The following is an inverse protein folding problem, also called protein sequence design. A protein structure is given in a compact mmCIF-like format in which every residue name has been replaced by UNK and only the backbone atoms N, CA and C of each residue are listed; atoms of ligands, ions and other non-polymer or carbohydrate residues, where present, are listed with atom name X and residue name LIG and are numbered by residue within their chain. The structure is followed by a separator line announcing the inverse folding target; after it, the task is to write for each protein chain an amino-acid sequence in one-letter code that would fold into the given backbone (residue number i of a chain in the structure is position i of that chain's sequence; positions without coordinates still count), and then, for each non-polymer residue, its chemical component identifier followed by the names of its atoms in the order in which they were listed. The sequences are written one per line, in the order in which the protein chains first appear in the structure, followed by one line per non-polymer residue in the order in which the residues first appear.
data_IF_774922661995
#
_entry.id   IF_774922661995
#
_cell.length_a   1.000
_cell.length_b   1.000
_cell.length_c   1.000
_cell.angle_alpha   90.00
_cell.angle_beta   90.00
_cell.angle_gamma   90.00
#
_symmetry.space_group_name_H-M   'P 1'
#
loop_
_entity.id
_entity.type
_entity.pdbx_description
1 polymer ?
#
# COMPACT_ATOMS: atom_id res chain seq x y z
N UNK A 1 43.82 -28.96 -33.05
CA UNK A 1 43.61 -27.59 -32.13
C UNK A 1 44.49 -27.65 -31.24
N UNK A 2 46.10 -26.62 -31.02
CA UNK A 2 46.87 -26.09 -30.14
C UNK A 2 46.36 -25.90 -28.70
N UNK A 3 46.76 -26.86 -27.97
CA UNK A 3 46.44 -27.21 -26.51
C UNK A 3 47.01 -25.78 -25.55
N UNK A 4 47.25 -25.04 -26.17
CA UNK A 4 47.46 -23.77 -25.47
C UNK A 4 46.08 -22.68 -26.15
N UNK A 5 45.92 -22.53 -27.24
CA UNK A 5 44.81 -21.91 -27.96
C UNK A 5 43.23 -22.87 -27.16
N UNK A 6 43.55 -23.74 -26.77
CA UNK A 6 41.79 -24.79 -25.50
C UNK A 6 42.00 -24.50 -24.23
N UNK A 7 42.85 -23.79 -23.66
CA UNK A 7 42.93 -23.62 -22.52
C UNK A 7 42.82 -21.99 -21.93
N UNK A 8 43.50 -21.25 -23.30
CA UNK A 8 42.75 -19.58 -23.45
C UNK A 8 41.72 -19.80 -23.48
N UNK A 9 40.76 -20.35 -24.14
CA UNK A 9 39.50 -20.45 -24.42
C UNK A 9 38.78 -20.21 -22.81
N UNK A 10 38.93 -21.78 -22.70
CA UNK A 10 38.57 -22.06 -21.57
C UNK A 10 38.68 -20.60 -20.28
N UNK A 11 39.58 -20.57 -20.35
CA UNK A 11 39.88 -19.43 -19.36
C UNK A 11 39.12 -18.09 -19.18
N UNK A 12 38.66 -17.58 -20.82
CA UNK A 12 37.99 -16.67 -21.03
C UNK A 12 36.60 -16.62 -20.42
N UNK A 13 36.45 -17.82 -21.03
CA UNK A 13 34.74 -18.21 -21.02
C UNK A 13 34.68 -18.08 -19.39
N UNK A 14 35.32 -18.83 -18.27
CA UNK A 14 35.00 -18.90 -16.46
C UNK A 14 35.52 -17.42 -16.61
N UNK A 15 36.56 -16.51 -17.53
CA UNK A 15 36.15 -15.40 -16.23
C UNK A 15 35.05 -14.40 -16.77
N UNK A 16 34.55 -14.57 -18.03
CA UNK A 16 33.34 -14.16 -18.70
C UNK A 16 32.25 -14.47 -17.87
N UNK A 17 31.74 -15.89 -17.48
CA UNK A 17 31.29 -16.30 -16.79
C UNK A 17 30.80 -15.64 -15.15
N UNK A 18 32.62 -15.60 -14.26
CA UNK A 18 32.53 -14.89 -13.09
C UNK A 18 32.74 -13.36 -13.41
N UNK A 19 32.73 -12.51 -14.09
CA UNK A 19 32.43 -11.69 -14.46
C UNK A 19 31.21 -11.04 -14.58
N UNK A 20 30.20 -12.00 -15.28
CA UNK A 20 28.39 -11.86 -14.96
C UNK A 20 27.66 -11.64 -13.65
N UNK A 21 28.92 -12.59 -12.69
CA UNK A 21 28.07 -13.04 -11.83
C UNK A 21 28.65 -11.63 -10.83
N UNK A 22 29.57 -10.92 -11.07
CA UNK A 22 30.04 -10.27 -9.89
C UNK A 22 29.92 -8.26 -10.07
N UNK A 23 28.71 -8.45 -10.94
CA UNK A 23 28.11 -6.82 -10.98
C UNK A 23 27.12 -6.86 -9.50
N UNK A 24 26.52 -8.09 -9.79
CA UNK A 24 25.41 -8.13 -8.55
C UNK A 24 25.63 -8.13 -6.58
N UNK A 25 26.44 -8.44 -6.24
CA UNK A 25 26.86 -8.25 -4.52
C UNK A 25 26.74 -6.77 -4.64
N UNK A 26 27.50 -5.62 -5.26
CA UNK A 26 27.20 -4.27 -5.10
C UNK A 26 25.40 -3.68 -4.85
N UNK A 27 24.77 -4.47 -5.67
CA UNK A 27 23.62 -3.61 -6.01
C UNK A 27 22.43 -4.45 -4.76
N UNK A 28 22.95 -5.64 -4.61
CA UNK A 28 22.48 -6.43 -3.13
C UNK A 28 22.90 -5.43 -2.23
N UNK A 29 23.82 -5.18 -1.73
CA UNK A 29 24.75 -4.37 -0.84
C UNK A 29 23.75 -3.30 -0.55
N UNK A 30 23.79 -2.94 -1.58
CA UNK A 30 23.24 -0.99 -1.31
C UNK A 30 21.79 -1.52 -1.77
N UNK A 31 20.96 -1.91 -1.90
CA UNK A 31 19.13 -2.28 -1.42
C UNK A 31 19.13 -2.75 -0.49
N UNK A 32 19.75 -3.81 0.32
CA UNK A 32 19.71 -4.46 1.85
C UNK A 32 19.72 -3.27 2.42
N UNK A 33 21.10 -2.27 2.23
CA UNK A 33 21.24 -0.93 3.52
C UNK A 33 20.07 0.02 3.18
N UNK A 34 19.49 0.03 2.25
CA UNK A 34 18.23 0.91 2.17
C UNK A 34 16.89 0.63 2.43
N UNK A 35 16.41 -0.99 2.62
CA UNK A 35 15.34 -1.73 3.48
C UNK A 35 15.64 -1.61 4.62
N UNK A 36 16.77 -1.82 5.24
CA UNK A 36 16.91 -1.69 6.63
C UNK A 36 16.66 -0.06 7.17
N UNK A 37 17.13 0.68 6.61
CA UNK A 37 16.56 2.13 6.51
C UNK A 37 14.59 2.57 6.75
N UNK A 38 14.63 1.75 5.46
CA UNK A 38 13.54 1.63 5.75
C UNK A 38 12.76 1.17 6.42
N UNK A 39 12.63 0.02 7.13
CA UNK A 39 12.10 -0.22 8.47
C UNK A 39 12.74 -0.17 9.49
N UNK A 40 13.64 0.82 9.59
CA UNK A 40 13.95 1.74 11.09
C UNK A 40 12.96 3.25 11.12
N UNK A 41 12.87 3.69 10.09
CA UNK A 41 11.50 5.00 9.70
C UNK A 41 10.49 4.55 10.04
N UNK A 42 9.83 3.26 9.67
CA UNK A 42 8.88 2.11 9.70
C UNK A 42 8.52 2.60 11.74
N UNK A 43 9.68 2.12 12.43
CA UNK A 43 9.61 1.80 13.68
C UNK A 43 9.50 3.06 14.57
N UNK A 44 10.36 4.16 13.82
CA UNK A 44 10.17 5.52 14.45
C UNK A 44 9.20 6.25 14.34
N UNK A 45 8.33 6.24 13.11
CA UNK A 45 6.85 6.44 12.75
C UNK A 45 5.60 5.64 13.72
N UNK A 46 5.98 4.12 14.63
CA UNK A 46 5.26 3.38 15.22
C UNK A 46 5.57 3.67 16.25
N UNK A 47 6.87 4.35 17.05
CA UNK A 47 7.13 4.68 17.79
C UNK A 47 7.06 6.05 18.35
N UNK A 48 6.86 6.74 17.48
CA UNK A 48 6.25 8.24 17.64
C UNK A 48 4.67 8.33 17.71
N UNK A 49 4.27 7.29 17.21
CA UNK A 49 2.25 7.50 16.87
C UNK A 49 2.13 6.97 18.55
N UNK A 50 2.42 5.94 19.24
CA UNK A 50 2.72 5.32 20.46
C UNK A 50 2.92 6.27 21.51
N UNK A 51 3.63 7.10 21.54
CA UNK A 51 3.86 8.13 22.39
C UNK A 51 2.70 9.37 22.19
N UNK A 52 2.58 9.69 20.99
CA UNK A 52 1.28 10.68 20.82
C UNK A 52 0.23 9.97 21.22
N UNK A 53 -0.34 8.58 21.25
CA UNK A 53 -1.24 8.01 21.52
C UNK A 53 -1.36 8.36 22.98
N UNK A 54 -0.74 7.67 23.45
CA UNK A 54 -0.21 7.49 25.23
C UNK A 54 -0.74 8.56 26.10
N UNK A 55 0.25 9.47 25.42
CA UNK A 55 0.36 10.94 26.24
C UNK A 55 -0.19 11.87 26.26
N UNK A 56 -1.29 11.64 24.55
CA UNK A 56 -2.66 12.78 24.49
C UNK A 56 -3.85 11.95 25.47
N UNK A 57 -3.95 10.78 25.80
CA UNK A 57 -4.81 10.06 26.64
C UNK A 57 -4.75 10.38 28.20
N UNK A 58 -3.37 10.95 28.90
CA UNK A 58 -2.75 10.84 29.94
C UNK A 58 -3.48 12.40 30.20
N UNK A 59 -3.52 13.10 28.83
CA UNK A 59 -3.89 14.89 29.21
C UNK A 59 -4.91 14.53 29.10
N UNK A 60 -5.74 13.87 28.36
CA UNK A 60 -7.72 14.02 28.80
C UNK A 60 -8.11 13.34 29.89
N UNK A 61 -7.20 12.44 30.70
CA UNK A 61 -7.50 12.16 32.06
C UNK A 61 -7.16 13.46 33.06
N UNK A 62 -6.65 14.12 32.84
CA UNK A 62 -6.37 15.65 33.92
C UNK A 62 -7.55 15.89 34.28
N UNK A 63 -8.16 16.05 35.85
CA UNK A 63 -8.98 16.83 36.29
C UNK A 63 -8.87 18.07 36.27
N UNK A 64 -9.85 18.77 35.89
CA UNK A 64 -9.99 20.17 35.79
C UNK A 64 -9.58 20.74 34.49
N UNK A 65 -9.00 19.91 33.92
CA UNK A 65 -8.25 20.49 32.52
C UNK A 65 -9.57 21.21 31.24
N UNK A 66 -9.28 22.30 30.96
CA UNK A 66 -10.10 23.16 30.16
C UNK A 66 -10.58 22.53 29.06
N UNK A 67 -12.08 22.55 28.41
CA UNK A 67 -12.82 21.99 27.80
C UNK A 67 -11.94 21.89 26.39
N UNK A 68 -11.33 23.08 26.12
CA UNK A 68 -10.79 23.31 24.57
C UNK A 68 -9.39 22.79 24.69
N UNK A 69 -8.43 22.75 25.86
CA UNK A 69 -7.57 21.97 25.52
C UNK A 69 -7.56 20.43 25.78
N UNK A 70 -9.17 19.54 26.67
CA UNK A 70 -9.30 18.50 26.43
C UNK A 70 -9.45 17.82 24.93
N UNK A 71 -10.51 18.67 24.59
CA UNK A 71 -10.90 18.43 23.25
C UNK A 71 -9.75 18.65 21.98
N UNK A 72 -8.87 18.90 22.13
CA UNK A 72 -7.59 19.16 21.72
C UNK A 72 -6.68 18.21 21.26
N UNK A 73 -6.45 17.40 22.74
CA UNK A 73 -5.98 16.18 23.11
C UNK A 73 -6.64 14.92 22.65
N UNK A 74 -7.75 15.33 22.80
CA UNK A 74 -9.11 14.04 22.20
C UNK A 74 -8.72 13.96 20.31
N UNK A 75 -8.82 15.08 20.16
CA UNK A 75 -8.57 15.19 18.85
C UNK A 75 -7.48 14.82 18.11
N UNK A 76 -6.30 14.77 18.53
CA UNK A 76 -4.70 14.22 18.69
C UNK A 76 -4.79 13.08 18.70
N UNK A 77 -5.30 12.29 19.76
CA UNK A 77 -5.60 11.20 20.61
C UNK A 77 -5.78 9.98 19.30
N UNK A 78 -7.59 10.57 18.57
CA UNK A 78 -8.47 9.63 17.71
C UNK A 78 -7.29 10.04 16.64
N UNK A 79 -6.87 10.96 16.04
CA UNK A 79 -6.44 10.77 14.73
C UNK A 79 -5.00 9.32 15.25
N UNK A 80 -4.70 9.17 16.06
CA UNK A 80 -3.37 7.97 16.08
C UNK A 80 -4.10 6.86 15.70
N UNK A 81 -5.07 6.52 15.77
CA UNK A 81 -6.27 5.74 15.96
C UNK A 81 -6.03 5.38 13.98
N UNK A 82 -6.59 6.19 13.11
CA UNK A 82 -5.97 6.18 11.58
C UNK A 82 -4.59 6.28 11.45
N UNK A 83 -3.77 6.92 12.02
CA UNK A 83 -2.02 6.17 11.55
C UNK A 83 -2.19 5.10 11.96
N UNK A 84 -2.38 3.81 13.31
CA UNK A 84 -2.24 2.70 13.56
C UNK A 84 -2.94 1.73 12.42
N UNK A 85 -4.29 2.14 11.61
CA UNK A 85 -4.76 1.66 10.59
C UNK A 85 -3.74 1.01 9.38
N UNK A 86 -3.39 2.82 9.38
CA UNK A 86 -2.22 2.65 8.23
C UNK A 86 -1.10 1.97 8.43
N UNK A 87 -0.34 2.09 9.37
CA UNK A 87 0.85 1.40 10.14
C UNK A 87 0.80 -0.26 9.63
N UNK A 88 -0.32 -0.31 9.89
CA UNK A 88 -0.62 -2.08 9.31
C UNK A 88 -0.11 -2.61 8.02
N UNK A 89 -0.88 -1.62 7.40
CA UNK A 89 -0.82 -1.98 5.32
C UNK A 89 0.68 -1.62 4.98
N UNK A 90 1.61 -0.72 5.80
CA UNK A 90 3.09 -0.04 5.65
C UNK A 90 3.96 -1.05 6.13
N UNK A 91 3.91 -1.90 7.23
CA UNK A 91 4.34 -2.89 8.43
C UNK A 91 4.34 -4.14 6.64
N UNK A 92 3.34 -4.70 6.53
CA UNK A 92 3.26 -5.76 5.58
C UNK A 92 4.04 -5.41 4.45
N UNK A 93 3.73 -4.23 3.85
CA UNK A 93 4.61 -3.92 2.63
C UNK A 93 6.14 -4.27 2.96
N UNK A 94 6.74 -3.38 4.26
CA UNK A 94 7.62 -3.53 4.71
C UNK A 94 8.46 -4.50 4.65
N UNK A 95 7.86 -5.86 5.13
CA UNK A 95 8.02 -7.43 5.50
C UNK A 95 7.70 -7.65 3.91
N UNK A 96 7.27 -7.58 3.17
CA UNK A 96 7.43 -8.45 1.82
C UNK A 96 8.86 -7.71 0.95
N UNK A 97 9.16 -6.42 1.25
CA UNK A 97 10.25 -5.66 0.63
C UNK A 97 11.35 -6.42 1.45
N UNK A 98 11.65 -6.41 2.40
CA UNK A 98 12.58 -7.68 3.25
C UNK A 98 12.83 -8.68 2.85
N UNK A 99 11.47 -9.60 1.97
CA UNK A 99 11.87 -10.69 1.52
C UNK A 99 12.29 -10.95 0.23
N UNK A 100 11.91 -9.81 -0.43
CA UNK A 100 12.56 -9.44 -1.94
C UNK A 100 14.02 -9.24 -2.38
N UNK A 101 14.22 -8.29 -0.95
CA UNK A 101 15.67 -7.39 -0.74
C UNK A 101 17.06 -9.02 -1.34
N UNK A 102 16.62 -9.95 -0.46
CA UNK A 102 17.15 -10.89 -0.27
C UNK A 102 18.07 -11.33 -2.09
N UNK A 103 17.12 -11.32 -3.20
CA UNK A 103 17.20 -11.26 -4.86
C UNK A 103 16.73 -10.44 -5.38
N UNK A 104 17.92 -8.89 -5.81
CA UNK A 104 16.33 -8.10 -5.46
C UNK A 104 16.74 -7.84 -7.32
N UNK A 105 17.70 -8.38 -7.91
CA UNK A 105 17.57 -8.61 -9.44
C UNK A 105 16.37 -9.39 -9.84
N UNK A 106 16.44 -10.60 -9.47
CA UNK A 106 15.06 -11.19 -9.85
C UNK A 106 13.65 -10.74 -9.02
N UNK A 107 13.09 -10.32 -7.65
CA UNK A 107 12.66 -9.42 -7.54
C UNK A 107 12.37 -7.96 -8.38
N UNK A 108 12.99 -7.24 -8.79
CA UNK A 108 13.28 -5.95 -9.07
C UNK A 108 11.63 -5.36 -9.05
N UNK A 109 10.70 -6.05 -10.21
CA UNK A 109 9.78 -5.63 -10.26
C UNK A 109 8.56 -5.19 -9.39
N UNK A 110 8.49 -6.28 -8.15
CA UNK A 110 8.55 -6.77 -6.58
C UNK A 110 8.32 -5.49 -6.19
N UNK A 111 9.36 -5.34 -5.94
CA UNK A 111 10.30 -4.37 -5.47
C UNK A 111 10.00 -2.70 -5.72
N UNK A 112 9.64 -2.66 -7.09
CA UNK A 112 9.40 -1.28 -7.92
C UNK A 112 7.76 -1.01 -6.77
N UNK A 113 6.97 -2.81 -7.25
CA UNK A 113 5.65 -2.04 -6.84
C UNK A 113 5.15 -1.94 -5.30
N UNK A 114 6.25 -2.78 -4.91
CA UNK A 114 6.19 -2.42 -3.43
C UNK A 114 6.46 -1.17 -2.83
N UNK A 115 7.42 -0.64 -3.10
CA UNK A 115 7.99 0.51 -2.96
C UNK A 115 6.83 1.71 -3.28
N UNK A 116 6.18 1.86 -4.48
CA UNK A 116 5.04 2.38 -4.81
C UNK A 116 4.10 2.21 -3.63
N UNK A 117 3.67 1.00 -2.69
CA UNK A 117 2.81 0.36 -1.73
C UNK A 117 3.13 1.68 -0.50
N UNK A 118 4.11 1.63 -0.27
CA UNK A 118 4.82 2.09 0.58
C UNK A 118 4.83 4.17 0.75
N UNK A 119 5.06 4.44 -0.30
CA UNK A 119 5.19 5.50 -0.43
C UNK A 119 3.58 6.35 -0.44
N UNK A 120 2.96 5.68 -1.19
CA UNK A 120 1.18 6.25 -1.19
C UNK A 120 1.01 5.87 0.35
N UNK A 121 1.46 4.82 1.01
CA UNK A 121 0.39 4.81 2.43
C UNK A 121 1.58 5.74 3.74
N UNK A 122 2.67 5.61 3.38
CA UNK A 122 3.76 7.35 4.19
C UNK A 122 2.97 8.66 3.43
N UNK A 123 2.44 8.25 2.67
CA UNK A 123 2.02 9.77 2.15
C UNK A 123 0.47 10.38 2.82
N UNK A 124 -0.28 9.03 2.49
CA UNK A 124 -1.07 9.29 3.37
C UNK A 124 -1.49 9.42 4.63
N UNK A 125 -0.54 8.61 5.77
CA UNK A 125 -0.01 8.74 6.58
C UNK A 125 0.46 10.06 7.38
N UNK A 126 1.35 10.71 6.36
CA UNK A 126 1.58 12.10 6.62
C UNK A 126 0.94 13.12 6.39
N UNK A 127 -0.16 12.81 5.37
CA UNK A 127 -0.97 14.09 5.40
C UNK A 127 -2.10 13.92 6.55
N UNK A 128 -2.44 12.70 7.05
CA UNK A 128 -3.76 12.49 8.45
C UNK A 128 -3.06 13.48 9.42
N UNK A 129 -1.67 13.36 9.54
CA UNK A 129 -1.09 14.94 10.78
C UNK A 129 -1.30 16.53 9.89
N UNK A 130 -0.63 16.68 9.01
CA UNK A 130 -0.65 17.88 8.44
C UNK A 130 -1.52 18.78 7.86
N UNK A 131 -2.96 18.06 7.61
CA UNK A 131 -3.92 18.50 7.05
C UNK A 131 -5.30 18.43 8.14
N UNK A 132 -6.07 20.02 8.06
CA UNK A 132 -6.62 20.13 8.93
C UNK A 132 -7.98 19.49 8.56
N UNK A 133 -8.16 19.12 7.23
CA UNK A 133 -9.19 18.81 6.47
C UNK A 133 -9.21 17.11 6.76
N UNK A 134 -8.69 16.35 7.21
CA UNK A 134 -8.83 15.29 8.04
C UNK A 134 -9.90 15.35 9.48
N UNK A 135 -9.03 16.11 10.21
CA UNK A 135 -10.13 16.65 11.65
C UNK A 135 -11.27 17.00 10.98
N UNK A 136 -11.64 17.74 10.07
CA UNK A 136 -12.95 18.67 9.57
C UNK A 136 -13.41 17.72 9.13
N UNK A 137 -13.21 16.54 8.23
CA UNK A 137 -14.08 15.39 7.60
C UNK A 137 -14.00 14.25 8.49
N UNK A 138 -13.57 14.06 9.60
CA UNK A 138 -13.83 13.11 11.04
C UNK A 138 -14.69 13.68 11.48
N UNK A 139 -15.15 15.15 11.61
CA UNK A 139 -15.99 15.52 12.65
C UNK A 139 -15.49 15.87 14.15
N UNK A 140 -13.94 15.61 14.45
CA UNK A 140 -13.84 15.65 15.79
C UNK A 140 -13.73 16.83 16.83
N UNK A 141 -13.71 16.87 17.47
CA UNK A 141 -14.03 17.59 18.84
C UNK A 141 -13.27 19.43 18.30
N UNK A 142 -11.83 19.26 17.39
CA UNK A 142 -11.64 20.58 16.99
C UNK A 142 -11.45 20.25 15.82
N UNK A 143 -12.56 21.10 15.08
CA UNK A 143 -12.20 21.53 13.39
C UNK A 143 -11.58 22.44 13.09
N UNK A 144 -11.19 22.12 11.72
CA UNK A 144 -10.24 23.52 11.23
C UNK A 144 -8.83 23.80 11.65
N UNK A 145 -7.72 22.83 12.39
CA UNK A 145 -6.76 22.78 12.42
C UNK A 145 -6.05 21.34 12.41
N UNK A 146 -4.82 21.35 11.78
CA UNK A 146 -4.22 19.74 11.55
C UNK A 146 -4.33 19.57 12.83
N UNK A 147 -3.82 17.85 12.91
CA UNK A 147 -3.55 17.44 14.26
C UNK A 147 -2.00 17.95 14.98
N UNK A 148 -1.02 17.99 13.57
CA UNK A 148 0.25 18.61 13.79
C UNK A 148 -0.32 20.32 14.48
N UNK A 149 -0.85 21.03 13.97
CA UNK A 149 -1.47 22.45 14.87
C UNK A 149 -1.89 22.48 15.79
N UNK A 150 -2.91 21.48 16.13
CA UNK A 150 -3.50 21.30 17.76
C UNK A 150 -2.19 20.68 18.62
N UNK A 151 -1.43 20.12 18.29
CA UNK A 151 0.01 19.55 19.18
C UNK A 151 0.41 20.83 19.65
N UNK A 152 0.88 22.07 19.02
CA UNK A 152 1.50 22.73 19.10
C UNK A 152 0.99 23.82 20.29
N UNK A 153 -0.96 24.18 19.73
CA UNK A 153 -1.47 24.46 20.65
C UNK A 153 -1.51 24.19 21.74
N UNK A 154 -1.25 23.15 22.04
CA UNK A 154 -1.75 21.76 23.15
C UNK A 154 -0.12 22.69 24.14
N UNK A 155 0.71 22.88 23.90
CA UNK A 155 1.98 23.28 24.48
C UNK A 155 1.75 24.52 25.20
N UNK A 156 1.63 25.71 23.97
CA UNK A 156 1.16 27.23 23.71
C UNK A 156 0.42 27.38 24.46
N UNK A 157 -0.45 26.90 24.71
CA UNK A 157 -1.87 27.48 25.64
C UNK A 157 -1.22 27.52 26.95
N UNK A 158 -0.80 29.09 27.55
CA UNK A 158 -0.21 28.98 29.08
C UNK A 158 -1.35 29.63 29.68
N UNK A 159 -2.52 29.23 29.14
CA UNK A 159 -3.70 28.99 30.24
C UNK A 159 -4.26 27.46 30.74
N UNK A 160 -3.25 26.70 30.32
CA UNK A 160 -3.33 25.56 31.00
C UNK A 160 -3.31 25.65 32.77
N UNK A 161 -3.88 25.63 33.57
CA UNK A 161 -3.53 25.42 34.81
C UNK A 161 -3.36 23.52 35.09
N UNK A 162 -2.31 23.20 34.03
CA UNK A 162 -1.93 21.47 33.91
C UNK A 162 -1.55 21.10 34.90
N UNK A 163 -1.52 19.88 35.48
CA UNK A 163 -0.40 19.27 36.16
C UNK A 163 0.90 19.00 35.56
N UNK A 164 1.96 19.32 36.47
CA UNK A 164 3.22 18.10 35.86
C UNK A 164 3.18 17.69 35.19
N UNK A 165 2.48 16.85 35.42
CA UNK A 165 2.21 15.33 34.56
C UNK A 165 1.42 15.79 33.19
N UNK A 166 0.92 16.56 33.09
CA UNK A 166 0.05 17.14 31.72
C UNK A 166 1.24 18.21 30.67
N UNK A 167 2.03 18.52 31.73
CA UNK A 167 3.07 19.64 30.93
C UNK A 167 3.95 18.78 30.34
N UNK A 168 4.54 17.56 31.32
CA UNK A 168 5.58 16.61 30.76
C UNK A 168 4.78 15.92 29.38
N UNK A 169 3.54 15.83 29.24
CA UNK A 169 3.15 14.49 28.45
C UNK A 169 2.97 15.31 27.06
N UNK A 170 2.23 16.92 27.35
CA UNK A 170 2.31 17.41 26.11
C UNK A 170 3.99 17.99 25.56
N UNK A 171 4.98 17.73 26.53
CA UNK A 171 6.53 17.63 25.96
C UNK A 171 7.07 16.78 25.44
N UNK A 172 6.37 16.03 25.94
CA UNK A 172 6.58 13.99 24.53
C UNK A 172 6.05 14.19 23.61
N UNK A 173 4.57 14.50 23.28
CA UNK A 173 4.03 14.81 22.51
C UNK A 173 4.24 15.33 21.30
N UNK A 174 5.30 16.73 21.53
CA UNK A 174 5.78 17.59 20.50
C UNK A 174 7.03 16.65 20.34
N UNK A 175 7.66 16.59 21.05
CA UNK A 175 9.02 15.51 20.41
C UNK A 175 8.90 14.58 19.20
N UNK A 176 7.86 13.25 19.63
CA UNK A 176 7.15 12.80 19.00
C UNK A 176 6.46 12.79 17.98
N UNK A 177 6.05 14.04 17.32
CA UNK A 177 5.27 14.68 15.92
C UNK A 177 6.57 15.04 15.73
N UNK A 178 7.73 15.98 16.06
CA UNK A 178 9.02 15.91 15.14
C UNK A 178 8.94 14.89 14.73
N UNK A 179 10.18 13.53 15.60
CA UNK A 179 10.33 12.11 15.33
C UNK A 179 9.82 12.06 14.61
N UNK A 180 8.07 11.73 14.11
CA UNK A 180 7.50 11.35 13.48
C UNK A 180 7.92 12.24 11.58
N UNK A 181 7.93 13.43 11.93
CA UNK A 181 7.60 14.07 10.62
C UNK A 181 9.28 13.79 9.98
N UNK A 182 10.29 13.65 10.92
CA UNK A 182 11.78 13.05 10.75
C UNK A 182 11.76 11.55 9.94
N UNK A 183 11.00 10.87 10.50
CA UNK A 183 10.36 9.54 10.29
C UNK A 183 10.52 9.37 8.55
N UNK A 184 9.14 10.32 9.14
CA UNK A 184 8.84 9.78 7.41
C UNK A 184 8.98 10.74 6.17
N UNK A 185 9.88 12.15 6.46
CA UNK A 185 10.96 12.14 5.57
C UNK A 185 11.99 11.80 5.35
N UNK A 186 12.56 11.07 6.56
CA UNK A 186 13.65 10.21 6.01
C UNK A 186 13.40 8.52 5.21
N UNK A 187 12.05 7.90 5.30
CA UNK A 187 12.09 6.73 4.40
C UNK A 187 11.10 7.19 3.42
N UNK A 188 10.64 8.43 2.74
CA UNK A 188 10.42 9.00 1.55
C UNK A 188 11.76 9.05 0.89
N UNK A 189 12.76 9.91 1.49
CA UNK A 189 14.20 9.80 0.60
C UNK A 189 14.99 8.27 0.43
N UNK A 190 14.47 7.18 1.34
CA UNK A 190 14.87 5.90 1.03
C UNK A 190 14.14 5.14 0.38
N UNK A 191 12.98 5.80 0.43
CA UNK A 191 11.73 5.14 -1.03
C UNK A 191 12.57 5.57 -2.71
N UNK A 192 13.07 6.76 -2.52
CA UNK A 192 13.90 7.26 -3.81
C UNK A 192 14.59 6.79 -4.14
N UNK A 193 15.75 6.41 -2.95
CA UNK A 193 16.95 5.95 -3.13
C UNK A 193 16.75 5.30 -3.61
N UNK A 194 15.81 3.90 -2.85
CA UNK A 194 15.69 2.53 -3.71
C UNK A 194 14.74 2.57 -5.05
N UNK A 195 14.14 3.72 -5.15
CA UNK A 195 13.32 3.39 -6.63
C UNK A 195 14.61 4.02 -7.93
N UNK A 196 15.51 4.61 -7.21
CA UNK A 196 16.77 4.97 -8.24
C UNK A 196 17.62 3.94 -8.73
N UNK A 197 18.15 3.21 -7.77
CA UNK A 197 18.58 2.35 -7.65
C UNK A 197 18.42 0.53 -8.41
N UNK A 198 16.45 0.47 -8.41
CA UNK A 198 15.86 -0.34 -9.06
C UNK A 198 15.71 0.23 -10.20
N UNK A 199 15.80 1.38 -10.70
CA UNK A 199 15.48 2.03 -12.43
C UNK A 199 16.98 1.88 -13.06
N UNK A 200 17.91 2.02 -12.35
CA UNK A 200 19.48 2.32 -13.29
C UNK A 200 19.85 0.96 -14.48
N UNK A 201 18.98 -0.28 -13.93
CA UNK A 201 19.32 -1.22 -14.77
C UNK A 201 18.97 -1.19 -16.24
N UNK A 202 19.95 -1.78 -16.98
CA UNK A 202 19.72 -1.65 -18.62
C UNK A 202 18.48 -1.95 -19.38
N UNK A 203 17.05 -1.39 -19.75
CA UNK A 203 16.45 -1.89 -20.09
C UNK A 203 16.42 -3.04 -21.88
N UNK A 204 15.66 -4.52 -21.67
CA UNK A 204 16.18 -5.07 -23.29
C UNK A 204 15.61 -4.04 -24.10
N UNK A 205 15.31 -4.71 -25.97
CA UNK A 205 15.10 -3.78 -26.48
C UNK A 205 13.79 -3.89 -26.53
N UNK A 206 13.04 -3.03 -27.29
CA UNK A 206 11.47 -2.93 -27.13
C UNK A 206 10.62 -3.85 -28.15
N UNK A 207 9.27 -4.44 -27.42
CA UNK A 207 8.71 -5.16 -28.47
C UNK A 207 7.10 -4.30 -28.03
N UNK A 208 5.90 -4.63 -29.41
CA UNK A 208 4.99 -4.42 -29.54
C UNK A 208 3.67 -5.48 -28.57
N UNK A 209 3.76 -4.62 -26.82
CA UNK A 209 2.88 -5.37 -26.22
C UNK A 209 2.10 -4.16 -26.15
N UNK A 210 1.77 -2.92 -26.37
CA UNK A 210 0.93 -1.48 -25.87
C UNK A 210 -0.38 -2.21 -25.79
N UNK A 211 -1.19 -3.05 -26.21
CA UNK A 211 -2.72 -3.12 -26.18
C UNK A 211 -3.15 -3.54 -24.92
N UNK A 212 -2.67 -4.58 -24.75
CA UNK A 212 -3.01 -4.89 -23.24
C UNK A 212 -2.60 -4.00 -22.42
N UNK A 213 -1.50 -3.21 -22.18
CA UNK A 213 -0.98 -2.51 -20.85
C UNK A 213 -2.34 -0.88 -21.24
N UNK A 214 -2.96 -0.90 -22.35
CA UNK A 214 -3.87 0.71 -22.79
C UNK A 214 -5.52 0.03 -21.94
N UNK A 215 -5.41 -1.38 -22.43
CA UNK A 215 -6.62 -1.84 -21.84
C UNK A 215 -6.85 -1.72 -20.57
N UNK A 216 -5.91 -2.13 -19.74
CA UNK A 216 -5.87 -2.15 -18.19
C UNK A 216 -6.03 -1.00 -17.46
N UNK A 217 -5.43 -0.31 -18.24
CA UNK A 217 -5.33 0.89 -17.27
C UNK A 217 -6.55 2.29 -17.71
N UNK A 218 -7.45 1.69 -19.24
CA UNK A 218 -8.53 2.22 -19.13
C UNK A 218 -9.83 1.61 -18.13
N UNK A 219 -9.42 0.30 -18.08
CA UNK A 219 -9.92 -0.15 -17.14
C UNK A 219 -10.21 -0.06 -16.05
N UNK A 220 -9.01 -0.03 -15.44
CA UNK A 220 -8.84 0.82 -13.78
C UNK A 220 -9.01 2.28 -13.78
N UNK A 221 -9.08 3.27 -14.64
CA UNK A 221 -9.84 4.35 -14.51
C UNK A 221 -11.78 4.36 -15.00
N UNK A 222 -12.06 3.40 -15.44
CA UNK A 222 -13.63 3.23 -15.50
C UNK A 222 -13.93 2.53 -14.61
N UNK A 223 -13.16 1.67 -13.57
CA UNK A 223 -13.42 1.29 -12.17
C UNK A 223 -13.12 2.08 -10.90
N UNK A 224 -12.10 3.31 -11.13
CA UNK A 224 -12.20 4.33 -10.46
C UNK A 224 -13.86 4.85 -10.65
N UNK A 225 -14.33 5.50 -11.31
CA UNK A 225 -15.60 6.24 -11.52
C UNK A 225 -16.25 5.32 -11.01
N UNK A 226 -16.84 4.26 -10.82
CA UNK A 226 -17.79 3.44 -10.20
C UNK A 226 -17.84 2.75 -9.04
N UNK A 227 -16.10 3.27 -8.78
CA UNK A 227 -15.84 3.34 -7.11
C UNK A 227 -16.41 4.64 -6.27
N UNK A 228 -16.11 5.79 -6.86
CA UNK A 228 -16.43 7.15 -6.62
C UNK A 228 -18.02 7.50 -6.52
N UNK A 229 -18.88 6.85 -7.82
CA UNK A 229 -20.46 7.27 -7.50
C UNK A 229 -20.53 5.71 -6.67
N UNK A 230 -20.40 4.52 -6.39
CA UNK A 230 -20.80 4.00 -4.83
C UNK A 230 -20.54 4.83 -3.57
N UNK A 231 -19.28 5.17 -3.37
CA UNK A 231 -19.02 5.87 -2.76
C UNK A 231 -19.54 7.41 -2.15
N UNK A 232 -19.94 8.19 -3.27
CA UNK A 232 -20.76 9.24 -2.91
C UNK A 232 -22.07 8.76 -2.74
N UNK A 233 -22.93 7.65 -3.25
CA UNK A 233 -24.26 7.20 -2.91
C UNK A 233 -23.78 6.56 -1.27
N UNK A 234 -23.31 6.41 -1.06
CA UNK A 234 -23.08 5.67 0.53
C UNK A 234 -22.84 6.77 1.80
N UNK A 235 -22.10 8.15 0.57
CA UNK A 235 -22.09 9.24 1.65
C UNK A 235 -23.64 10.41 1.66
N UNK A 236 -24.36 10.44 0.46
CA UNK A 236 -25.50 10.93 0.70
C UNK A 236 -26.30 10.51 0.97
N UNK A 237 -26.62 8.70 0.94
CA UNK A 237 -27.86 8.12 1.42
C UNK A 237 -27.59 7.96 2.81
N UNK A 238 -26.56 7.33 3.44
CA UNK A 238 -26.21 7.69 5.20
C UNK A 238 -26.65 8.86 5.45
N UNK A 239 -26.61 10.05 5.19
CA UNK A 239 -27.41 11.69 5.48
C UNK A 239 -29.04 11.69 5.54
N UNK A 240 -29.21 11.22 4.60
CA UNK A 240 -31.16 11.12 4.40
C UNK A 240 -31.24 9.93 5.38
N UNK A 241 -30.63 8.90 5.54
CA UNK A 241 -31.01 7.82 6.68
C UNK A 241 -30.85 8.46 8.36
N UNK A 242 -29.68 9.24 8.28
CA UNK A 242 -29.49 10.08 9.49
C UNK A 242 -30.69 11.20 10.02
N UNK A 243 -31.22 11.70 8.95
CA UNK A 243 -32.03 13.00 9.11
C UNK A 243 -33.86 12.65 9.20
N UNK A 244 -33.75 11.06 8.65
CA UNK A 244 -35.43 10.67 8.23
C UNK A 244 -35.67 9.24 9.21
N UNK A 245 -34.94 9.31 10.30
CA UNK A 245 -35.70 8.44 11.15
C UNK A 245 -35.82 8.62 12.60
N UNK A 246 -37.09 8.96 12.51
CA UNK A 246 -37.68 9.61 13.93
C UNK A 246 -37.79 8.03 15.19
N UNK A 247 -37.17 8.69 16.31
CA UNK A 247 -37.03 7.40 17.50
C UNK A 247 -35.93 6.43 16.92
N UNK A 248 -34.70 6.69 16.36
CA UNK A 248 -33.91 5.70 16.34
C UNK A 248 -33.05 5.42 17.04
N UNK A 249 -32.86 4.53 17.97
CA UNK A 249 -31.61 4.11 18.91
C UNK A 249 -30.44 4.70 18.93
N UNK A 250 -30.13 5.15 19.69
CA UNK A 250 -28.89 5.45 19.77
C UNK A 250 -27.66 5.08 19.02
N UNK A 251 -27.89 3.59 19.39
CA UNK A 251 -26.88 2.56 18.20
C UNK A 251 -26.82 2.52 17.14
N UNK A 252 -28.24 2.80 16.20
CA UNK A 252 -28.43 2.79 14.93
C UNK A 252 -27.80 4.47 14.57
N UNK A 253 -27.89 5.25 15.34
CA UNK A 253 -27.66 6.58 14.83
C UNK A 253 -26.16 6.45 14.63
N UNK A 254 -25.59 6.12 15.58
CA UNK A 254 -24.44 5.60 15.75
C UNK A 254 -23.66 5.27 14.89
N UNK A 255 -24.04 4.12 14.67
CA UNK A 255 -24.01 3.20 12.67
C UNK A 255 -23.66 3.70 11.86
N UNK A 256 -24.86 4.89 11.72
CA UNK A 256 -25.24 5.50 10.36
C UNK A 256 -24.16 6.64 10.23
N UNK A 257 -23.97 7.28 11.60
CA UNK A 257 -22.34 8.11 11.09
C UNK A 257 -21.59 8.08 11.10
N UNK A 258 -21.29 6.27 11.40
CA UNK A 258 -19.55 5.95 11.34
C UNK A 258 -19.68 6.05 9.78
N UNK A 259 -20.99 5.04 9.33
CA UNK A 259 -20.60 5.06 7.78
C UNK A 259 -20.44 6.28 7.25
N UNK A 260 -21.10 7.15 7.55
CA UNK A 260 -21.22 8.61 6.68
C UNK A 260 -19.41 8.98 7.15
N UNK A 261 -18.96 8.70 8.05
CA UNK A 261 -17.56 9.23 8.47
C UNK A 261 -16.34 8.63 7.84
N UNK A 262 -16.97 7.48 7.49
CA UNK A 262 -16.03 6.69 6.84
C UNK A 262 -16.21 7.32 4.84
N UNK A 263 -17.38 7.36 4.75
CA UNK A 263 -17.28 7.65 3.42
C UNK A 263 -16.39 9.15 2.84
N UNK A 264 -16.22 10.02 3.74
CA UNK A 264 -15.87 10.73 4.04
C UNK A 264 -14.02 10.95 3.94
N UNK A 265 -13.72 9.46 4.54
CA UNK A 265 -12.45 9.26 4.51
C UNK A 265 -11.75 8.45 3.00
N UNK A 266 -12.82 8.05 1.88
CA UNK A 266 -12.90 7.38 0.88
C UNK A 266 -12.87 8.84 0.16
N UNK A 267 -13.33 9.93 0.59
CA UNK A 267 -13.52 10.71 -0.72
C UNK A 267 -11.84 11.58 -0.51
N UNK A 268 -11.23 11.36 0.38
CA UNK A 268 -9.76 11.91 0.68
C UNK A 268 -8.77 10.97 -0.09
N UNK A 269 -9.17 9.36 -0.20
CA UNK A 269 -8.45 8.37 -0.89
C UNK A 269 -8.35 8.65 -2.23
N UNK A 270 -9.72 9.08 -3.03
CA UNK A 270 -10.02 9.14 -4.06
C UNK A 270 -9.35 9.97 -4.89
N UNK A 271 -8.65 11.45 -4.12
CA UNK A 271 -8.00 11.83 -4.76
C UNK A 271 -6.28 11.92 -5.05
N UNK A 272 -6.37 10.59 -3.98
CA UNK A 272 -4.95 9.85 -4.21
C UNK A 272 -4.55 9.45 -5.54
N UNK A 273 -5.65 8.57 -5.50
CA UNK A 273 -6.51 7.53 -6.79
C UNK A 273 -6.21 7.88 -8.01
N UNK A 274 -7.14 8.78 -8.16
CA UNK A 274 -7.40 10.17 -9.30
C UNK A 274 -5.81 10.02 -9.45
N UNK A 275 -5.07 10.75 -9.29
CA UNK A 275 -3.92 11.34 -9.22
C UNK A 275 -3.05 10.27 -9.97
N UNK A 276 -2.78 9.31 -9.49
CA UNK A 276 -2.31 8.16 -9.75
C UNK A 276 -2.47 7.56 -10.89
N UNK A 277 -3.78 6.94 -11.09
CA UNK A 277 -4.46 7.01 -12.26
C UNK A 277 -4.34 7.87 -13.58
N UNK A 278 -4.45 9.27 -13.21
CA UNK A 278 -3.84 10.20 -14.39
C UNK A 278 -2.29 10.14 -14.69
N UNK A 279 -1.55 9.42 -14.02
CA UNK A 279 0.14 9.43 -14.18
C UNK A 279 -0.09 8.45 -14.65
N UNK A 280 -0.36 6.89 -14.30
CA UNK A 280 -0.59 5.76 -15.38
C UNK A 280 -1.03 6.06 -17.28
N UNK A 281 -2.44 6.84 -17.08
CA UNK A 281 -2.88 6.94 -18.24
C UNK A 281 -1.62 7.83 -18.95
N UNK A 282 -0.88 9.27 -18.44
CA UNK A 282 0.32 9.67 -19.16
C UNK A 282 1.46 8.79 -19.62
N UNK A 283 2.03 8.03 -18.43
CA UNK A 283 2.75 6.57 -18.75
C UNK A 283 2.47 5.60 -19.95
N UNK A 284 1.04 5.06 -19.92
CA UNK A 284 0.86 4.25 -20.73
C UNK A 284 1.02 4.44 -22.36
N UNK A 285 1.26 5.54 -23.24
CA UNK A 285 1.79 6.40 -24.03
C UNK A 285 3.53 5.60 -24.64
N UNK A 286 4.30 5.39 -23.47
CA UNK A 286 5.41 5.06 -24.32
C UNK A 286 6.12 4.02 -22.68
N UNK A 287 4.85 2.72 -22.70
CA UNK A 287 4.94 1.90 -21.27
C UNK A 287 6.31 1.09 -21.34
N UNK A 288 7.47 0.89 -22.64
CA UNK A 288 8.92 0.51 -22.07
C UNK A 288 9.50 1.51 -21.26
N UNK A 289 9.56 2.86 -21.97
CA UNK A 289 10.20 3.63 -20.94
C UNK A 289 9.87 4.12 -19.88
N UNK A 290 8.70 4.03 -19.16
CA UNK A 290 8.21 4.06 -18.23
C UNK A 290 7.80 2.46 -17.62
N UNK A 291 8.16 1.75 -17.76
CA UNK A 291 7.63 0.78 -17.02
C UNK A 291 7.97 0.99 -15.40
N UNK A 292 9.38 1.23 -15.02
CA UNK A 292 9.64 1.50 -13.60
C UNK A 292 8.56 2.07 -12.99
N UNK A 293 8.03 3.33 -13.64
CA UNK A 293 7.22 4.46 -12.82
C UNK A 293 5.82 3.69 -13.20
N UNK A 294 5.55 3.20 -14.07
CA UNK A 294 3.97 2.28 -14.26
C UNK A 294 4.48 1.28 -13.12
N UNK A 295 5.20 0.34 -12.62
CA UNK A 295 4.97 -0.52 -11.61
C UNK A 295 4.97 0.32 -10.10
N UNK A 296 5.41 1.62 -10.04
CA UNK A 296 5.15 2.15 -8.60
C UNK A 296 4.28 2.89 -8.66
N UNK A 297 3.58 3.43 -9.89
CA UNK A 297 2.23 3.79 -9.86
C UNK A 297 1.16 3.23 -9.69
N UNK A 298 1.17 1.52 -10.34
CA UNK A 298 0.14 0.78 -9.95
C UNK A 298 0.22 0.07 -8.61
N UNK A 299 1.55 0.22 -8.06
CA UNK A 299 1.58 -0.10 -6.65
C UNK A 299 0.70 0.84 -5.31
N UNK A 300 1.20 2.17 -6.24
CA UNK A 300 0.68 3.27 -5.28
C UNK A 300 -0.99 3.24 -4.93
N UNK A 301 -1.80 2.53 -6.04
CA UNK A 301 -3.32 2.64 -6.60
C UNK A 301 -3.21 0.88 -5.56
N UNK A 302 -3.10 0.21 -5.89
CA UNK A 302 -3.10 -1.03 -4.79
C UNK A 302 -2.94 -0.99 -3.27
N UNK A 303 -2.37 0.09 -2.90
CA UNK A 303 -2.39 0.21 -1.66
C UNK A 303 -3.30 0.61 -1.11
N UNK A 304 -3.93 2.16 -1.35
CA UNK A 304 -4.73 3.01 -1.31
C UNK A 304 -6.53 2.00 -1.58
N UNK A 305 -6.15 1.09 -2.66
CA UNK A 305 -7.49 0.58 -2.99
C UNK A 305 -7.70 -0.67 -1.84
N UNK A 306 -6.64 -1.09 -0.99
CA UNK A 306 -6.81 -2.09 0.04
C UNK A 306 -7.54 -0.98 1.24
N UNK A 307 -6.62 -0.02 1.59
CA UNK A 307 -7.81 0.80 2.52
C UNK A 307 -8.82 0.94 2.44
N UNK A 308 -9.12 1.14 1.11
CA UNK A 308 -10.62 1.67 1.04
C UNK A 308 -11.22 1.06 1.01
N UNK A 309 -11.00 -0.48 1.28
CA UNK A 309 -12.24 -1.63 0.68
C UNK A 309 -12.42 -2.01 2.44
N UNK A 310 -11.19 -1.73 3.10
CA UNK A 310 -10.89 -2.11 4.41
C UNK A 310 -11.90 -1.37 5.20
N UNK A 311 -11.93 0.52 4.94
CA UNK A 311 -13.07 1.43 5.10
C UNK A 311 -14.60 1.28 5.33
N UNK A 312 -14.49 0.59 4.01
CA UNK A 312 -16.05 0.39 3.33
C UNK A 312 -16.90 -1.42 4.19
N UNK A 313 -15.60 -2.24 4.63
CA UNK A 313 -15.91 -2.94 4.95
C UNK A 313 -16.55 -2.99 6.99
N UNK A 314 -16.32 -1.63 6.57
CA UNK A 314 -16.47 -0.93 8.46
C UNK A 314 -16.56 -1.40 9.78
N UNK A 315 -15.69 -2.37 9.63
CA UNK A 315 -15.69 -3.12 11.16
C UNK A 315 -14.40 -3.06 11.56
N UNK A 316 -12.92 -3.35 10.55
CA UNK A 316 -11.87 -3.32 11.53
C UNK A 316 -11.46 -1.56 11.59
N UNK A 317 -11.50 -0.43 10.62
CA UNK A 317 -11.29 1.13 10.77
C UNK A 317 -12.19 1.66 12.00
N UNK A 318 -13.51 0.99 11.66
CA UNK A 318 -14.26 1.74 13.18
C UNK A 318 -13.64 0.86 14.27
N UNK A 319 -13.66 -0.21 14.76
CA UNK A 319 -13.16 -0.42 15.88
C UNK A 319 -11.78 -0.13 16.35
N UNK A 320 -10.87 0.36 15.03
CA UNK A 320 -9.78 1.13 15.52
C UNK A 320 -10.04 2.41 15.84
N UNK A 321 -10.59 3.26 14.91
CA UNK A 321 -11.30 4.89 15.07
C UNK A 321 -12.02 5.03 16.83
N UNK A 322 -12.34 3.77 17.24
CA UNK A 322 -12.71 3.60 18.79
C UNK A 322 -14.57 4.54 18.86
N UNK A 323 -14.66 4.28 17.24
CA UNK A 323 -16.20 5.13 16.91
C UNK A 323 -17.10 4.05 17.35
N UNK A 324 -18.47 4.67 18.17
CA UNK A 324 -19.04 3.64 18.35
C UNK A 324 -19.91 3.11 17.76
N UNK A 325 -18.94 1.84 18.16
CA UNK A 325 -19.41 0.13 16.96
C UNK A 325 -20.43 -0.71 17.93
N UNK A 326 -21.51 -1.08 17.00
CA UNK A 326 -22.33 -1.96 17.54
C UNK A 326 -22.58 -3.01 16.97
N UNK A 327 -21.21 -3.62 16.58
CA UNK A 327 -20.75 -5.00 15.80
C UNK A 327 -21.12 -4.72 14.20
N UNK A 328 -21.98 -4.57 13.55
CA UNK A 328 -23.19 -3.96 12.67
C UNK A 328 -22.76 -3.61 11.33
N UNK A 329 -22.43 -3.79 10.29
CA UNK A 329 -22.16 -3.48 8.98
C UNK A 329 -22.94 -2.38 8.02
N UNK A 330 -22.51 -1.68 6.93
CA UNK A 330 -23.71 -1.18 6.21
C UNK A 330 -24.94 -1.99 5.94
N UNK A 331 -24.88 -3.42 5.56
CA UNK A 331 -25.21 -4.54 5.55
C UNK A 331 -26.38 -4.53 6.67
N UNK A 332 -26.43 -4.30 7.99
CA UNK A 332 -27.04 -4.65 8.68
C UNK A 332 -27.87 -3.61 9.12
N UNK A 333 -27.56 -2.40 8.73
CA UNK A 333 -28.16 -1.15 8.95
C UNK A 333 -29.69 -0.97 7.90
N UNK A 334 -29.69 -1.67 6.75
CA UNK A 334 -30.71 -2.22 6.06
C UNK A 334 -31.69 -2.77 6.85
N UNK A 335 -31.20 -3.86 6.91
CA UNK A 335 -31.88 -4.82 7.96
C UNK A 335 -32.24 -4.19 8.94
N UNK A 336 -31.68 -3.76 9.60
CA UNK A 336 -31.84 -3.29 11.23
C UNK A 336 -33.54 -1.96 11.31
N UNK A 337 -32.89 -1.08 10.19
CA UNK A 337 -34.47 -0.29 9.22
C UNK A 337 -35.90 -1.19 8.83
N UNK A 338 -35.39 -1.79 8.47
CA UNK A 338 -36.54 -2.94 7.35
C UNK A 338 -37.60 -3.77 8.39
N UNK A 339 -36.42 -4.39 9.49
CA UNK A 339 -36.92 -5.68 10.35
C UNK A 339 -37.55 -5.78 11.72
N UNK A 340 -36.95 -4.01 12.08
CA UNK A 340 -36.87 -3.36 13.52
C UNK A 340 -38.38 -2.90 12.97
N UNK A 341 -39.73 -3.85 14.05
CA UNK A 341 -40.69 -2.76 14.35
C UNK A 341 -41.04 -1.78 15.49
N UNK A 342 -40.09 -1.55 16.17
CA UNK A 342 -40.09 -0.27 16.57
C UNK A 342 -39.07 0.90 16.63
N UNK A 343 -38.65 0.65 15.02
CA UNK A 343 -38.47 2.02 14.48
C UNK A 343 -39.20 2.52 13.34
N UNK A 344 -39.66 3.52 13.08
CA UNK A 344 -40.59 4.36 12.29
C UNK A 344 -39.43 4.94 11.29
N UNK A 345 -39.10 4.39 10.04
CA UNK A 345 -37.92 5.46 9.19
C UNK A 345 -39.29 5.25 7.89
N UNK A 346 -38.77 6.72 7.82
CA UNK A 346 -39.49 7.51 6.72
C UNK A 346 -39.29 6.48 5.51
N UNK A 347 -40.21 6.90 4.39
CA UNK A 347 -40.09 5.67 3.23
C UNK A 347 -39.15 6.19 2.53
N UNK A 348 -38.47 7.27 2.42
CA UNK A 348 -37.43 7.93 2.10
C UNK A 348 -36.25 7.49 2.65
N UNK A 349 -36.10 7.49 4.32
CA UNK A 349 -34.62 6.52 4.77
C UNK A 349 -34.63 4.83 4.37
N UNK A 350 -35.85 4.27 3.83
CA UNK A 350 -35.95 2.73 3.42
C UNK A 350 -35.46 2.78 2.25
N UNK A 351 -35.45 3.47 1.21
CA UNK A 351 -35.20 3.99 -0.29
C UNK A 351 -33.77 3.97 0.01
N UNK A 352 -33.33 4.91 1.00
CA UNK A 352 -31.90 5.08 0.53
C UNK A 352 -30.68 4.26 1.53
N UNK A 353 -31.66 3.30 2.18
CA UNK A 353 -30.99 2.34 3.00
C UNK A 353 -30.81 1.33 2.17
N UNK A 354 -31.80 1.07 1.20
CA UNK A 354 -31.60 0.08 0.11
C UNK A 354 -30.92 0.56 -0.87
N UNK A 355 -30.51 1.82 -1.15
CA UNK A 355 -29.37 2.32 -1.86
C UNK A 355 -28.10 2.48 -1.51
N UNK A 356 -27.87 2.81 -0.36
CA UNK A 356 -26.68 2.48 0.30
C UNK A 356 -26.14 0.41 0.38
N UNK A 357 -26.84 -0.08 0.85
CA UNK A 357 -26.60 -1.72 0.63
C UNK A 357 -26.16 -1.67 -1.08
N UNK A 358 -27.38 -1.67 -1.62
CA UNK A 358 -26.40 -1.61 -2.96
C UNK A 358 -24.92 -1.52 -3.66
N UNK A 359 -24.77 0.10 -3.19
CA UNK A 359 -23.78 0.37 -3.88
C UNK A 359 -22.90 0.15 -2.76
N UNK A 360 -22.80 -0.45 -1.49
CA UNK A 360 -21.58 -1.59 -0.80
C UNK A 360 -21.25 -2.25 -1.54
N UNK A 361 -22.08 -3.36 -2.62
CA UNK A 361 -21.96 -4.11 -3.82
C UNK A 361 -21.23 -3.83 -4.80
N UNK A 362 -22.22 -2.30 -5.30
CA UNK A 362 -21.20 -2.17 -5.83
C UNK A 362 -19.70 -1.95 -6.45
N UNK A 363 -19.33 -0.86 -5.23
CA UNK A 363 -17.98 -0.92 -4.29
C UNK A 363 -17.41 -1.94 -4.23
N UNK A 364 -18.20 -2.82 -3.50
CA UNK A 364 -16.99 -4.18 -3.85
C UNK A 364 -16.27 -4.83 -4.82
N UNK A 365 -17.63 -4.84 -6.12
CA UNK A 365 -16.99 -5.33 -6.98
C UNK A 365 -16.06 -4.79 -8.02
N UNK A 366 -16.52 -3.04 -7.84
CA UNK A 366 -15.64 -2.20 -8.97
C UNK A 366 -14.13 -2.34 -7.85
N UNK A 367 -14.33 -2.43 -6.77
CA UNK A 367 -12.55 -2.62 -5.84
C UNK A 367 -12.05 -4.12 -6.74
N UNK A 368 -12.92 -5.12 -6.52
CA UNK A 368 -12.49 -6.21 -6.87
C UNK A 368 -11.75 -6.12 -8.32
N UNK A 369 -12.69 -5.61 -9.21
CA UNK A 369 -12.20 -5.55 -10.69
C UNK A 369 -10.98 -4.44 -10.55
N UNK A 370 -11.01 -3.22 -10.03
CA UNK A 370 -9.91 -2.90 -10.28
C UNK A 370 -8.09 -3.69 -9.57
N UNK A 371 -8.71 -4.47 -8.56
CA UNK A 371 -7.26 -5.35 -8.16
C UNK A 371 -7.29 -6.03 -9.36
N UNK A 372 -8.60 -7.17 -10.09
CA UNK A 372 -7.65 -8.05 -11.37
C UNK A 372 -7.27 -6.97 -11.90
N UNK A 373 -7.52 -5.79 -12.96
CA UNK A 373 -7.10 -4.92 -13.59
C UNK A 373 -5.15 -4.62 -12.90
N UNK A 374 -5.11 -4.25 -12.40
CA UNK A 374 -3.72 -4.01 -11.56
C UNK A 374 -2.57 -4.78 -11.95
N UNK A 375 -3.22 -6.43 -11.29
CA UNK A 375 -2.34 -7.14 -11.33
C UNK A 375 -2.30 -8.25 -12.95
N UNK A 376 -3.63 -8.19 -13.84
CA UNK A 376 -2.93 -7.99 -15.27
C UNK A 376 -2.09 -6.84 -15.70
N UNK A 377 -2.27 -5.40 -15.25
CA UNK A 377 -1.40 -4.35 -15.54
C UNK A 377 0.44 -4.80 -15.20
N UNK A 378 0.50 -5.54 -14.24
CA UNK A 378 1.69 -6.20 -13.47
C UNK A 378 1.99 -7.20 -14.32
N UNK A 379 1.58 -8.09 -15.13
CA UNK A 379 1.71 -9.41 -15.67
C UNK A 379 2.35 -8.97 -17.13
N UNK A 380 1.45 -7.95 -17.36
CA UNK A 380 1.73 -7.22 -19.23
C UNK A 380 2.86 -6.45 -18.93
N UNK A 381 3.21 -5.86 -17.98
CA UNK A 381 4.45 -4.80 -17.65
C UNK A 381 5.94 -6.14 -17.55
N UNK A 382 5.68 -6.87 -16.97
CA UNK A 382 6.23 -8.31 -16.78
C UNK A 382 6.91 -9.01 -18.34
N UNK A 383 5.53 -8.90 -19.00
CA UNK A 383 5.97 -9.89 -20.50
C UNK A 383 6.98 -8.66 -21.25
N UNK A 384 6.89 -7.17 -20.96
CA UNK A 384 7.55 -6.37 -21.66
C UNK A 384 9.19 -6.42 -21.97
N UNK A 385 9.92 -7.35 -21.19
CA UNK A 385 11.13 -7.76 -20.55
C UNK A 385 11.78 -8.77 -21.40
N UNK A 386 10.75 -10.03 -21.37
CA UNK A 386 11.04 -11.12 -21.90
C UNK A 386 11.59 -11.39 -23.51
N UNK A 387 12.54 -11.93 -23.71
CA UNK A 387 12.81 -12.46 -25.13
C UNK A 387 12.22 -13.84 -25.18
N UNK A 388 11.04 -13.67 -25.89
CA UNK A 388 10.41 -14.63 -26.49
C UNK A 388 11.65 -15.09 -27.22
N UNK A 389 11.06 -16.57 -27.38
CA UNK A 389 12.26 -17.62 -27.57
C UNK A 389 11.09 -17.84 -29.10
N UNK A 390 11.10 -17.27 -29.76
CA UNK A 390 10.56 -17.49 -31.18
C UNK A 390 11.18 -18.76 -31.59
N UNK A 391 10.22 -19.41 -31.45
CA UNK A 391 10.69 -20.77 -31.82
C UNK A 391 10.70 -20.56 -33.52
N UNK A 392 12.02 -20.26 -34.38
CA UNK A 392 11.85 -20.41 -35.33
C UNK A 392 11.50 -21.23 -35.96
N UNK A 393 10.73 -21.58 -36.77
CA UNK A 393 9.85 -23.16 -37.52
C UNK A 393 10.82 -23.36 -37.87
N UNK A 394 11.04 -24.84 -37.29
CA UNK A 394 12.21 -25.66 -37.61
C UNK A 394 12.14 -26.17 -39.23
N UNK A 395 12.96 -25.76 -40.48
CA UNK A 395 12.70 -25.94 -41.78
C UNK A 395 12.32 -27.42 -41.06
N UNK A 396 11.33 -27.82 -42.14
CA UNK A 396 10.49 -29.08 -42.55
C UNK A 396 11.61 -30.30 -43.16
N UNK A 397 12.15 -31.24 -41.67
CA UNK A 397 13.08 -31.80 -41.75
C UNK A 397 12.77 -33.06 -42.86
N UNK A 398 13.01 -32.85 -44.25
CA UNK A 398 13.09 -34.60 -44.63
C UNK A 398 13.43 -35.36 -44.14
N UNK A 399 12.93 -36.36 -44.27
CA UNK A 399 12.89 -37.49 -43.29
C UNK A 399 13.82 -38.88 -44.02
N UNK A 400 14.91 -38.80 -43.63
CA UNK A 400 15.65 -39.81 -43.72
C UNK A 400 17.40 -40.25 -42.77
N UNK A 401 17.91 -40.71 -42.30
CA UNK A 401 17.90 -41.50 -41.05
C UNK A 401 17.94 -41.49 -39.35
N UNK A 402 18.00 -41.96 -38.52
CA UNK A 402 18.00 -42.17 -37.25
C UNK A 402 19.73 -42.62 -37.24
N UNK A 403 20.54 -42.27 -36.61
CA UNK A 403 21.56 -42.39 -35.74
C UNK A 403 22.26 -41.76 -34.85
N UNK A 404 23.35 -41.98 -33.43
CA UNK A 404 22.82 -42.46 -31.79
C UNK A 404 22.94 -40.77 -31.38
N UNK A 405 21.79 -41.44 -29.66
CA UNK A 405 22.25 -40.01 -29.38
C UNK A 405 22.97 -39.70 -28.38
N UNK A 406 23.31 -38.51 -27.38
CA UNK A 406 23.95 -37.85 -26.72
C UNK A 406 24.28 -39.15 -25.32
N UNK A 407 23.79 -40.11 -25.65
CA UNK A 407 24.67 -40.79 -23.78
C UNK A 407 25.80 -40.44 -23.51
N UNK A 408 26.80 -40.29 -24.42
CA UNK A 408 27.83 -40.28 -24.38
C UNK A 408 28.64 -39.34 -23.37
N UNK A 409 28.41 -38.23 -22.99
CA UNK A 409 28.94 -37.05 -22.55
C UNK A 409 28.57 -37.60 -20.95
N UNK A 410 27.75 -38.42 -20.20
CA UNK A 410 27.93 -38.25 -18.88
C UNK A 410 28.52 -40.07 -18.82
N UNK A 411 28.53 -40.66 -19.39
CA UNK A 411 29.40 -41.82 -18.98
C UNK A 411 30.92 -41.55 -18.66
N UNK A 412 31.31 -40.33 -19.25
CA UNK A 412 33.22 -40.60 -19.25
C UNK A 412 33.30 -39.32 -18.26
N UNK A 413 32.00 -38.94 -17.21
CA UNK A 413 32.33 -38.60 -16.05
C UNK A 413 32.41 -39.59 -14.69
N UNK A 414 31.33 -40.73 -14.95
CA UNK A 414 31.02 -41.55 -14.23
C UNK A 414 32.60 -42.57 -14.17
N UNK A 415 32.72 -42.87 -15.04
CA UNK A 415 34.32 -43.35 -15.10
C UNK A 415 35.67 -43.12 -14.01
N UNK A 416 35.75 -41.50 -14.50
CA UNK A 416 36.62 -40.93 -13.52
C UNK A 416 36.53 -40.72 -12.40
N UNK A 417 34.95 -40.55 -11.82
CA UNK A 417 34.60 -40.49 -10.27
C UNK A 417 34.90 -42.17 -9.61
N UNK A 418 34.95 -43.17 -10.50
CA UNK A 418 35.35 -44.44 -10.04
C UNK A 418 36.55 -44.76 -10.02
N UNK A 419 37.18 -44.84 -11.15
CA UNK A 419 38.64 -44.43 -10.78
C UNK A 419 39.62 -43.98 -9.98
N UNK A 420 39.11 -42.48 -9.62
CA UNK A 420 39.47 -41.89 -8.30
C UNK A 420 39.65 -42.66 -7.23
N UNK A 421 38.21 -43.26 -6.77
CA UNK A 421 37.90 -43.86 -5.89
C UNK A 421 38.74 -45.32 -5.29
N UNK A 422 39.24 -46.00 -6.41
CA UNK A 422 39.97 -46.72 -6.44
C UNK A 422 41.42 -46.63 -6.22
N UNK A 423 42.15 -45.52 -6.55
CA UNK A 423 43.51 -45.22 -6.16
C UNK A 423 43.40 -44.26 -5.14
N UNK A 424 42.67 -43.89 -4.42
CA UNK A 424 42.55 -43.82 -3.08
C UNK A 424 42.19 -44.87 -2.04
N UNK A 425 42.36 -45.94 -2.11
CA UNK A 425 42.34 -47.11 -1.11
C UNK A 425 42.95 -48.30 -1.24
N UNK A 426 43.99 -48.06 -1.97
CA UNK A 426 45.13 -48.65 -1.83
C UNK A 426 46.39 -47.94 -1.52
#
# INVERSE_FOLDING_TARGET
MNTKRMVGIVAVAIAMLLAITSASPVMAQDVSAVVEKIDKDMAGLIEATEIIHKETDAIIGVEGMPDEVAAMAETTHLSTHSLEFIGVYMESSIEKLDTYKAEPEENREKMLFTVGKIEALRKLYQDTIDSSDFVTTMGLPVTGKSPYDLIHALIENQEVQASPEAISAAGDVHNAVHDLGDAAKSMKLNLEDLEDALTEAPAPAPKESGSEIAESVGNIDKNMVELKGAAETIHEETKVIISGVEGMPDEMKDTAKTVHLSSHALKHIEVYMDNYIGKLDTYKAEPEKNKAKMLVTAGKIDALLRVYKDITGASEFVTTMELPVTGKSPHDLVHLLMENPDVQASPEAISAAGDVHTASHDLGDAAQAMRLNLEELEDALAELGEPTTTTAAAPTPTSTPEAPGFGAAFAITGILAVAYMVFRKN
#
